data_IF_686627802258
#
_entry.id   IF_686627802258
#
_cell.length_a   1.000
_cell.length_b   1.000
_cell.length_c   1.000
_cell.angle_alpha   90.00
_cell.angle_beta   90.00
_cell.angle_gamma   90.00
#
_symmetry.space_group_name_H-M   'P 1'
#
loop_
_entity.id
_entity.type
_entity.pdbx_description
1 polymer ?
#
# COMPACT_ATOMS: atom_id res chain seq x y z
N UNK A 1 11.22 -13.57 51.35
CA UNK A 1 10.50 -14.05 49.95
C UNK A 1 10.50 -12.52 49.18
N UNK A 2 10.79 -12.29 48.00
CA UNK A 2 10.70 -11.33 47.60
C UNK A 2 9.55 -10.22 47.30
N UNK A 3 9.35 -9.73 47.86
CA UNK A 3 8.40 -8.43 48.29
C UNK A 3 7.97 -7.68 46.86
N UNK A 4 8.75 -7.81 46.22
CA UNK A 4 8.75 -6.73 45.14
C UNK A 4 7.32 -7.71 44.31
N UNK A 5 6.96 -8.40 44.10
CA UNK A 5 5.42 -9.12 43.34
C UNK A 5 4.37 -9.24 44.78
N UNK A 6 2.96 -8.62 43.50
CA UNK A 6 2.48 -8.56 44.17
C UNK A 6 1.59 -10.37 44.17
N UNK A 7 1.08 -10.29 45.46
CA UNK A 7 0.57 -11.50 46.37
C UNK A 7 -0.67 -11.90 45.44
N UNK A 8 -1.10 -13.18 45.14
CA UNK A 8 -2.62 -13.52 44.41
C UNK A 8 -3.16 -13.33 44.88
N UNK A 9 -4.04 -12.79 46.26
CA UNK A 9 -4.99 -12.20 46.68
C UNK A 9 -5.14 -10.31 46.57
N UNK A 10 -4.07 -9.97 46.27
CA UNK A 10 -3.81 -8.31 45.80
C UNK A 10 -4.28 -7.99 44.27
N UNK A 11 -3.47 -9.45 43.81
CA UNK A 11 -4.04 -9.31 42.17
C UNK A 11 -5.67 -10.05 41.95
N UNK A 12 -5.78 -10.41 42.67
CA UNK A 12 -7.62 -10.97 42.64
C UNK A 12 -8.08 -9.65 42.84
N UNK A 13 -8.08 -8.98 44.61
CA UNK A 13 -8.71 -8.04 44.41
C UNK A 13 -8.65 -6.63 43.80
N UNK A 14 -7.54 -6.41 42.95
CA UNK A 14 -7.14 -5.58 41.76
C UNK A 14 -8.02 -5.87 40.93
N UNK A 15 -8.51 -7.04 40.29
CA UNK A 15 -9.42 -7.45 39.21
C UNK A 15 -10.99 -7.12 39.90
N UNK A 16 -10.79 -7.47 40.87
CA UNK A 16 -12.39 -7.06 41.03
C UNK A 16 -12.71 -5.85 41.31
N UNK A 17 -11.55 -4.77 42.04
CA UNK A 17 -12.02 -3.27 42.03
C UNK A 17 -11.90 -2.72 40.67
N UNK A 18 -10.90 -3.46 39.67
CA UNK A 18 -11.36 -2.85 38.10
C UNK A 18 -12.46 -3.46 37.52
N UNK A 19 -13.25 -4.26 38.00
CA UNK A 19 -14.41 -4.96 37.31
C UNK A 19 -15.50 -3.75 37.64
N UNK A 20 -15.61 -3.47 39.14
CA UNK A 20 -16.69 -2.65 39.97
C UNK A 20 -16.55 -1.54 39.40
N UNK A 21 -15.31 -0.98 39.21
CA UNK A 21 -15.18 0.85 38.52
C UNK A 21 -15.73 0.34 36.99
N UNK A 22 -15.41 -0.46 36.15
CA UNK A 22 -15.67 0.13 34.71
C UNK A 22 -17.05 -1.32 34.66
N UNK A 23 -18.41 -1.18 35.46
CA UNK A 23 -18.96 -1.67 34.74
C UNK A 23 -19.34 -3.68 34.49
N UNK A 24 -18.39 -3.94 35.47
CA UNK A 24 -18.42 -5.56 35.41
C UNK A 24 -17.16 -6.12 33.86
N UNK A 25 -16.33 -4.95 33.59
CA UNK A 25 -15.64 -4.80 31.81
C UNK A 25 -14.19 -4.96 32.62
N UNK A 26 -13.35 -5.33 32.47
CA UNK A 26 -11.46 -5.51 32.67
C UNK A 26 -11.20 -4.06 31.70
N UNK A 27 -10.60 -3.82 32.09
CA UNK A 27 -9.61 -2.61 31.69
C UNK A 27 -8.83 -1.89 32.16
N UNK A 28 -7.91 -1.75 30.71
CA UNK A 28 -6.60 -1.19 31.11
C UNK A 28 -6.57 0.35 31.46
N UNK A 29 -5.73 0.68 32.56
CA UNK A 29 -5.43 1.73 33.74
C UNK A 29 -5.41 2.83 32.65
N UNK A 30 -4.67 2.40 31.73
CA UNK A 30 -3.75 3.92 31.54
C UNK A 30 -4.70 4.16 29.44
N UNK A 31 -5.21 3.12 28.54
CA UNK A 31 -5.49 3.44 27.82
C UNK A 31 -6.82 2.94 27.28
N UNK A 32 -7.59 2.18 28.54
CA UNK A 32 -9.04 1.81 28.41
C UNK A 32 -9.34 1.01 27.54
N UNK A 33 -8.30 -0.02 27.48
CA UNK A 33 -8.63 -1.01 26.38
C UNK A 33 -9.04 -2.68 27.13
N UNK A 34 -10.21 -2.98 26.77
CA UNK A 34 -10.63 -4.71 27.63
C UNK A 34 -9.93 -5.47 27.73
N UNK A 35 -9.86 -6.26 28.51
CA UNK A 35 -8.83 -7.47 28.94
C UNK A 35 -9.95 -8.67 28.76
N UNK A 36 -9.95 -9.51 28.17
CA UNK A 36 -11.08 -10.61 28.52
C UNK A 36 -10.41 -11.84 29.13
N UNK A 37 -9.35 -11.88 29.42
CA UNK A 37 -8.84 -13.27 30.26
C UNK A 37 -7.65 -12.28 31.52
N UNK A 38 -7.50 -12.98 32.74
CA UNK A 38 -6.52 -12.02 33.47
C UNK A 38 -5.30 -12.83 33.02
N UNK A 39 -4.45 -13.54 32.12
CA UNK A 39 -3.29 -13.71 31.44
C UNK A 39 -2.94 -12.66 30.89
N UNK A 40 -3.98 -11.89 30.44
CA UNK A 40 -3.66 -10.50 29.28
C UNK A 40 -3.37 -9.04 30.28
N UNK A 41 -3.74 -9.66 31.74
CA UNK A 41 -3.29 -8.62 32.34
C UNK A 41 -2.05 -8.54 33.18
N UNK A 42 -1.11 -7.41 32.79
CA UNK A 42 -0.15 -7.32 33.47
C UNK A 42 -0.02 -6.25 34.48
N UNK A 43 0.21 -6.99 35.90
CA UNK A 43 -0.07 -6.11 37.32
C UNK A 43 0.90 -4.99 37.48
N UNK A 44 1.26 -4.07 37.36
CA UNK A 44 2.34 -2.84 37.75
C UNK A 44 2.12 -1.97 39.27
N UNK A 45 3.02 -1.47 39.39
CA UNK A 45 3.02 -0.37 40.29
C UNK A 45 2.58 0.85 39.90
N UNK A 46 1.61 1.72 40.32
CA UNK A 46 1.28 2.79 40.33
C UNK A 46 2.50 3.83 40.65
N UNK A 47 3.21 3.82 41.79
CA UNK A 47 4.72 4.04 41.87
C UNK A 47 5.66 3.02 42.07
N UNK A 48 6.35 3.25 41.40
CA UNK A 48 7.48 2.22 40.99
C UNK A 48 7.97 1.40 41.89
N UNK A 49 8.16 0.10 42.66
CA UNK A 49 8.85 -0.57 43.58
C UNK A 49 10.26 0.30 44.03
N UNK A 50 11.24 0.54 42.74
CA UNK A 50 12.65 1.27 42.84
C UNK A 50 12.59 2.57 43.51
N UNK A 51 11.22 3.28 43.13
CA UNK A 51 10.73 4.78 44.06
C UNK A 51 10.83 4.47 45.06
N UNK A 52 10.33 3.85 46.28
CA UNK A 52 9.90 2.84 47.53
C UNK A 52 8.31 2.64 47.49
N UNK A 53 8.03 2.12 46.49
CA UNK A 53 6.34 1.86 45.95
C UNK A 53 5.78 0.38 46.88
N UNK A 54 5.54 0.45 47.95
CA UNK A 54 4.86 -0.63 48.36
C UNK A 54 3.85 -1.64 47.53
N UNK A 55 4.00 -2.69 47.26
CA UNK A 55 3.49 -3.80 46.69
C UNK A 55 1.70 -3.94 47.66
N UNK A 56 1.42 -2.98 47.62
CA UNK A 56 -0.18 -2.93 48.14
C UNK A 56 -0.88 -3.01 47.10
N UNK A 57 -2.41 -3.27 47.68
CA UNK A 57 -3.78 -3.07 46.42
C UNK A 57 -3.52 -1.32 45.82
N UNK A 58 -3.59 -0.87 46.28
CA UNK A 58 -3.77 0.46 46.33
C UNK A 58 -2.49 1.14 45.24
N UNK A 59 -1.00 0.54 45.51
CA UNK A 59 -0.50 0.76 44.91
C UNK A 59 -0.30 -0.56 43.29
N UNK A 60 -1.04 -0.81 43.34
CA UNK A 60 -1.22 -1.95 42.17
C UNK A 60 -2.44 -1.31 40.96
N UNK A 61 -2.17 -1.17 39.36
CA UNK A 61 -2.39 -1.15 38.64
C UNK A 61 -2.41 -1.99 37.20
N UNK A 62 -3.97 -2.32 36.58
CA UNK A 62 -4.21 -3.35 35.56
C UNK A 62 -3.31 -2.36 34.33
N UNK A 63 -2.75 -3.27 33.43
CA UNK A 63 -2.31 -2.97 32.19
C UNK A 63 -2.29 -3.40 30.73
N UNK A 64 -2.09 -3.73 29.61
CA UNK A 64 -2.05 -4.37 28.67
C UNK A 64 -0.60 -4.16 28.44
N UNK A 65 -0.34 -5.33 27.79
CA UNK A 65 1.28 -5.59 27.55
C UNK A 65 2.01 -4.31 26.93
N UNK A 66 1.27 -3.69 25.72
CA UNK A 66 1.68 -2.50 25.49
C UNK A 66 2.11 -1.30 26.09
N UNK A 67 1.38 -0.78 27.37
CA UNK A 67 1.77 -0.19 28.30
C UNK A 67 2.29 -0.42 29.10
N UNK A 68 2.70 -1.22 29.75
CA UNK A 68 3.12 -2.14 30.53
C UNK A 68 4.65 -2.11 30.32
N UNK A 69 5.41 -2.44 28.87
CA UNK A 69 6.41 -2.41 28.44
C UNK A 69 6.68 -0.72 28.01
N UNK A 70 5.85 0.33 27.23
CA UNK A 70 5.99 1.88 27.66
C UNK A 70 6.33 2.28 28.86
N UNK A 71 5.61 1.75 30.07
CA UNK A 71 6.17 2.08 31.43
C UNK A 71 7.32 1.87 31.65
N UNK A 72 8.02 0.54 31.27
CA UNK A 72 9.61 -0.03 31.68
C UNK A 72 10.43 0.73 31.44
N UNK A 73 10.19 1.48 29.59
CA UNK A 73 11.19 2.10 29.09
C UNK A 73 11.05 3.56 29.29
N UNK A 74 10.44 4.35 29.83
CA UNK A 74 10.22 5.77 30.61
C UNK A 74 10.76 5.88 32.20
N UNK A 75 10.48 4.86 33.11
CA UNK A 75 11.09 4.81 34.46
C UNK A 75 12.20 4.13 34.18
N UNK A 76 13.22 3.72 33.44
CA UNK A 76 14.29 3.48 33.20
C UNK A 76 15.19 4.59 32.76
N UNK A 77 14.35 5.69 31.63
CA UNK A 77 15.12 7.23 31.28
C UNK A 77 14.78 7.83 32.70
N UNK A 78 14.22 8.29 33.17
CA UNK A 78 13.77 8.69 34.44
C UNK A 78 14.35 8.39 35.60
N UNK A 79 14.79 7.46 35.77
CA UNK A 79 16.20 6.91 36.79
C UNK A 79 17.02 7.46 36.51
N UNK A 80 17.37 6.95 35.47
CA UNK A 80 18.87 7.36 34.84
C UNK A 80 19.01 9.20 34.50
N UNK A 81 17.97 9.83 34.68
CA UNK A 81 18.18 11.29 34.95
C UNK A 81 17.88 11.60 36.27
N UNK A 82 17.52 11.00 37.21
CA UNK A 82 17.65 11.30 38.39
C UNK A 82 18.79 11.02 39.31
N UNK A 83 19.31 9.52 38.57
CA UNK A 83 20.53 9.44 39.34
C UNK A 83 21.99 10.55 39.30
N UNK A 84 21.71 10.73 37.80
CA UNK A 84 22.83 12.37 37.06
C UNK A 84 22.38 13.41 38.00
N UNK A 85 21.10 13.82 38.24
CA UNK A 85 20.83 14.87 38.67
C UNK A 85 21.32 15.16 40.18
N UNK A 86 21.03 13.69 41.31
CA UNK A 86 21.36 13.23 42.54
C UNK A 86 23.11 13.65 42.72
N UNK A 87 23.56 12.73 41.85
CA UNK A 87 25.41 13.39 41.53
C UNK A 87 25.51 14.53 41.57
N UNK A 88 24.65 15.16 40.63
CA UNK A 88 25.45 17.10 40.50
C UNK A 88 24.90 17.46 41.68
N UNK A 89 23.78 17.27 42.39
CA UNK A 89 22.92 18.25 43.65
C UNK A 89 23.89 17.69 44.19
N UNK A 90 24.47 16.74 45.24
CA UNK A 90 24.85 16.14 46.29
C UNK A 90 26.51 17.10 46.23
N UNK A 91 26.89 17.61 45.25
CA UNK A 91 28.32 18.49 45.13
C UNK A 91 29.64 17.54 45.03
N UNK A 92 29.28 16.95 44.98
CA UNK A 92 30.50 15.95 44.25
C UNK A 92 31.05 16.36 42.59
N UNK A 93 31.70 16.80 42.48
CA UNK A 93 32.56 17.17 40.80
C UNK A 93 32.80 15.37 40.75
N UNK A 94 32.20 15.28 39.42
CA UNK A 94 32.44 14.18 38.45
C UNK A 94 33.62 15.10 37.89
N UNK A 95 34.96 15.19 38.12
CA UNK A 95 35.91 15.31 37.52
C UNK A 95 36.23 13.64 36.70
N UNK A 96 36.91 13.42 36.00
CA UNK A 96 37.35 12.52 34.84
C UNK A 96 38.30 11.60 35.84
N UNK A 97 37.94 10.22 35.27
CA UNK A 97 39.20 9.13 35.63
C UNK A 97 39.80 8.96 36.71
N UNK A 98 39.39 7.49 36.94
CA UNK A 98 40.54 6.07 37.03
C UNK A 98 40.67 4.88 36.47
N UNK A 99 41.01 5.04 35.25
CA UNK A 99 42.40 4.07 34.85
C UNK A 99 43.55 4.58 35.23
N UNK A 100 44.06 4.37 36.38
CA UNK A 100 45.35 4.71 36.28
C UNK A 100 46.26 3.71 36.28
N UNK A 101 47.08 4.14 35.28
CA UNK A 101 49.08 3.92 35.49
C UNK A 101 49.81 4.66 34.71
N UNK A 102 50.92 5.54 34.86
CA UNK A 102 51.23 6.87 35.66
C UNK A 102 52.13 7.67 34.78
N UNK A 103 52.20 8.70 35.03
CA UNK A 103 52.81 9.76 35.13
C UNK A 103 52.41 10.73 34.03
N UNK A 104 52.80 12.73 34.78
CA UNK A 104 53.33 13.40 34.05
C UNK A 104 51.93 14.53 33.37
N UNK A 105 51.71 15.01 34.44
CA UNK A 105 51.67 16.72 34.28
C UNK A 105 51.14 17.43 32.85
N UNK A 106 50.56 17.99 32.57
CA UNK A 106 50.43 19.30 32.28
C UNK A 106 49.33 19.97 31.70
N UNK A 107 48.01 21.04 32.13
CA UNK A 107 46.98 21.48 31.35
C UNK A 107 47.66 22.47 30.41
N UNK A 108 46.93 22.05 29.45
CA UNK A 108 47.39 23.50 28.45
C UNK A 108 45.88 23.42 27.79
N UNK A 109 45.01 24.56 28.05
CA UNK A 109 43.93 24.88 27.40
C UNK A 109 43.90 24.81 25.95
N UNK A 110 43.63 24.05 25.39
CA UNK A 110 44.10 23.72 23.75
C UNK A 110 42.68 24.49 23.20
N UNK A 111 42.89 25.37 22.79
CA UNK A 111 41.55 26.18 21.92
C UNK A 111 41.75 25.86 20.56
N UNK A 112 40.49 24.96 19.92
CA UNK A 112 40.24 24.70 18.79
C UNK A 112 40.29 25.25 17.44
N UNK A 113 41.40 25.23 17.15
CA UNK A 113 41.80 25.67 15.79
C UNK A 113 41.54 25.13 14.37
N UNK A 114 41.74 26.34 13.62
CA UNK A 114 40.70 25.77 12.33
C UNK A 114 41.58 24.29 11.58
N UNK A 115 43.44 24.09 11.81
CA UNK A 115 43.92 22.83 11.11
C UNK A 115 42.93 21.38 12.05
N UNK A 116 42.86 21.96 13.50
CA UNK A 116 42.25 20.77 14.25
C UNK A 116 40.98 20.64 13.99
N UNK A 117 40.33 21.50 13.87
CA UNK A 117 38.73 21.35 13.40
C UNK A 117 38.55 20.56 11.76
N UNK A 118 39.85 21.23 11.20
CA UNK A 118 39.97 20.44 9.58
C UNK A 118 39.95 19.71 9.59
N UNK A 119 40.69 18.70 10.70
CA UNK A 119 41.43 17.03 10.58
C UNK A 119 40.47 16.10 10.78
N UNK A 120 39.36 16.68 12.27
CA UNK A 120 38.23 15.94 13.19
C UNK A 120 37.16 15.91 11.81
N UNK A 121 36.67 16.75 11.29
CA UNK A 121 35.74 17.12 9.90
C UNK A 121 36.21 16.00 8.87
N UNK A 122 37.33 16.20 8.82
CA UNK A 122 37.71 15.40 7.30
C UNK A 122 37.99 13.88 7.51
N UNK A 123 38.34 13.37 8.85
CA UNK A 123 38.01 12.21 9.51
C UNK A 123 36.85 11.38 8.93
N UNK A 124 36.23 12.25 9.80
CA UNK A 124 34.52 11.73 9.54
C UNK A 124 34.04 12.25 8.12
N UNK A 125 34.29 12.88 7.42
CA UNK A 125 33.76 12.29 6.16
C UNK A 125 34.22 11.71 5.56
N UNK A 126 35.64 11.34 5.43
CA UNK A 126 36.11 10.17 5.13
C UNK A 126 35.47 8.96 5.41
N UNK A 127 35.21 8.70 6.58
CA UNK A 127 34.30 7.69 7.16
C UNK A 127 32.63 7.46 6.16
N UNK A 128 32.19 8.77 6.17
CA UNK A 128 30.50 8.90 6.14
C UNK A 128 30.24 8.91 4.61
N UNK A 129 31.08 9.77 3.59
CA UNK A 129 31.15 10.29 2.20
C UNK A 129 30.39 11.45 2.58
N UNK A 130 29.61 12.40 3.83
CA UNK A 130 28.84 13.44 4.15
C UNK A 130 28.66 13.71 5.41
N UNK A 131 28.48 15.06 5.61
CA UNK A 131 28.28 15.16 6.91
C UNK A 131 26.86 16.33 7.06
N UNK A 132 26.04 16.19 8.01
CA UNK A 132 25.06 17.17 8.19
C UNK A 132 24.98 18.16 9.53
N UNK A 133 24.44 19.45 9.61
CA UNK A 133 24.26 19.90 11.16
C UNK A 133 23.75 18.94 12.18
N UNK A 134 22.85 17.74 12.13
CA UNK A 134 22.64 16.76 12.79
C UNK A 134 23.83 16.37 13.62
N UNK A 135 24.82 15.89 12.88
CA UNK A 135 25.94 15.04 13.31
C UNK A 135 27.04 15.82 14.20
N UNK A 136 27.25 17.27 13.78
CA UNK A 136 27.64 18.20 15.38
C UNK A 136 26.85 17.94 16.64
N UNK A 137 25.66 17.72 16.29
CA UNK A 137 24.89 17.51 17.52
C UNK A 137 25.07 16.01 18.37
N UNK A 138 25.18 15.31 17.74
CA UNK A 138 25.57 13.16 18.07
C UNK A 138 26.89 13.34 18.91
N UNK A 139 26.94 13.23 20.05
CA UNK A 139 28.09 13.17 20.86
C UNK A 139 28.58 12.15 20.38
N UNK A 140 28.67 10.52 20.27
CA UNK A 140 29.00 9.49 19.23
C UNK A 140 29.70 9.87 18.41
N UNK A 141 29.71 11.44 17.53
CA UNK A 141 30.50 11.50 16.35
C UNK A 141 31.60 12.16 16.90
N UNK A 142 32.01 12.44 17.93
CA UNK A 142 33.17 12.87 18.17
C UNK A 142 33.69 14.39 17.63
N UNK A 143 32.21 15.04 17.09
CA UNK A 143 32.43 16.17 16.53
C UNK A 143 32.44 17.30 17.18
N UNK A 144 33.65 18.03 16.76
CA UNK A 144 33.58 19.68 17.46
C UNK A 144 32.21 20.73 17.42
N UNK A 145 31.92 21.22 17.88
CA UNK A 145 30.85 22.12 18.15
C UNK A 145 30.25 22.58 16.75
N UNK A 146 28.90 22.76 16.01
CA UNK A 146 28.57 23.13 15.01
C UNK A 146 28.53 25.00 14.92
N UNK A 147 28.70 25.78 15.94
CA UNK A 147 29.27 27.16 16.21
C UNK A 147 30.84 27.00 15.21
N UNK A 148 31.65 26.43 15.04
CA UNK A 148 32.92 26.07 14.60
C UNK A 148 32.84 26.22 13.34
N UNK A 149 31.82 25.46 12.67
CA UNK A 149 31.60 25.59 11.21
C UNK A 149 31.40 27.23 11.28
N UNK A 150 30.22 27.72 11.70
CA UNK A 150 30.07 29.28 11.31
C UNK A 150 31.51 29.88 11.32
N UNK A 151 32.32 29.90 12.66
CA UNK A 151 33.60 30.82 12.74
C UNK A 151 34.24 30.42 11.59
N UNK A 152 34.88 29.25 11.02
CA UNK A 152 35.91 29.02 10.29
C UNK A 152 35.50 29.07 8.79
N UNK A 153 34.16 28.65 8.45
CA UNK A 153 33.87 28.66 7.13
C UNK A 153 32.52 29.72 6.63
N UNK A 154 31.47 30.16 7.89
CA UNK A 154 30.90 30.62 7.81
C UNK A 154 29.22 30.32 7.84
N UNK A 155 29.26 29.24 6.65
CA UNK A 155 28.30 27.81 6.21
C UNK A 155 28.40 26.53 6.22
N UNK A 156 27.51 25.70 5.97
CA UNK A 156 27.43 24.03 6.16
C UNK A 156 27.80 23.92 4.67
N UNK A 157 27.62 25.00 3.74
CA UNK A 157 27.74 24.32 1.91
C UNK A 157 29.04 25.24 1.72
N UNK A 158 29.67 26.15 2.17
CA UNK A 158 31.22 26.58 2.15
C UNK A 158 32.24 25.12 3.07
N UNK A 159 31.77 25.09 3.96
CA UNK A 159 32.61 23.68 4.80
C UNK A 159 32.68 22.51 3.72
N UNK A 160 31.17 22.21 3.17
CA UNK A 160 30.98 20.77 1.95
C UNK A 160 31.92 21.30 0.93
N UNK A 161 31.84 22.65 0.62
CA UNK A 161 32.86 22.93 -0.87
C UNK A 161 33.88 22.64 -0.81
N UNK A 162 34.66 23.18 0.50
CA UNK A 162 35.99 22.97 0.94
C UNK A 162 36.58 21.47 1.11
N UNK A 163 35.52 20.57 1.54
CA UNK A 163 35.84 18.76 1.80
C UNK A 163 35.46 18.22 0.36
N UNK A 164 35.01 18.89 -0.83
CA UNK A 164 34.75 18.57 -1.94
C UNK A 164 33.30 17.54 -1.71
N UNK A 165 32.41 17.97 -0.60
CA UNK A 165 31.13 17.37 -0.60
C UNK A 165 30.24 18.62 -1.69
N UNK A 166 29.75 18.09 -3.06
CA UNK A 166 28.61 18.82 -3.24
C UNK A 166 27.68 19.38 -2.72
N UNK A 167 28.01 20.83 -2.70
CA UNK A 167 26.56 21.06 -1.36
C UNK A 167 25.18 20.96 -1.87
N UNK A 168 24.15 21.19 -0.92
CA UNK A 168 22.54 20.53 -1.25
C UNK A 168 22.87 22.33 -2.15
N UNK A 169 21.86 22.09 -2.96
CA UNK A 169 21.13 22.73 -3.49
C UNK A 169 20.03 23.41 -3.26
N UNK A 170 19.76 24.22 -2.75
CA UNK A 170 18.42 25.91 -2.67
C UNK A 170 18.50 25.64 -3.22
N UNK A 171 17.16 25.45 -3.57
CA UNK A 171 16.08 26.09 -4.61
C UNK A 171 15.47 27.56 -4.53
N UNK A 172 15.22 28.55 -5.66
CA UNK A 172 15.36 29.18 -5.40
C UNK A 172 14.09 29.49 -6.81
N UNK A 173 12.88 30.17 -6.78
CA UNK A 173 12.39 30.66 -8.27
C UNK A 173 13.50 30.80 -9.42
N UNK A 174 14.57 31.62 -9.57
CA UNK A 174 15.65 31.38 -10.81
C UNK A 174 16.27 30.53 -10.55
N UNK A 175 16.59 29.98 -9.70
CA UNK A 175 17.94 28.77 -10.43
C UNK A 175 16.85 27.60 -10.28
N UNK A 176 15.43 27.45 -10.58
CA UNK A 176 14.76 26.20 -10.70
C UNK A 176 14.71 26.21 -12.11
N UNK A 177 14.08 28.01 -12.83
CA UNK A 177 13.97 27.83 -14.18
C UNK A 177 15.65 27.84 -14.90
N UNK A 178 16.26 28.44 -14.56
CA UNK A 178 17.58 27.93 -15.41
C UNK A 178 18.03 26.82 -15.52
N UNK A 179 17.95 26.00 -14.11
CA UNK A 179 18.26 24.28 -14.55
C UNK A 179 17.32 23.68 -15.43
N UNK A 180 15.81 23.96 -15.63
CA UNK A 180 15.12 23.57 -16.54
C UNK A 180 15.52 23.66 -17.57
N UNK A 181 15.65 25.06 -17.86
CA UNK A 181 16.10 25.83 -19.59
C UNK A 181 17.55 24.81 -19.74
N UNK A 182 18.45 24.74 -19.14
CA UNK A 182 19.42 24.11 -19.25
C UNK A 182 19.73 22.55 -19.41
N UNK A 183 18.67 22.18 -18.69
CA UNK A 183 18.50 20.41 -18.92
C UNK A 183 17.56 20.08 -20.22
N UNK A 184 16.38 21.56 -20.51
CA UNK A 184 15.95 21.40 -22.04
C UNK A 184 16.06 21.63 -22.84
N UNK A 185 17.60 22.67 -23.24
CA UNK A 185 18.65 22.36 -24.10
C UNK A 185 19.23 21.31 -24.46
N UNK A 186 19.76 20.37 -23.43
CA UNK A 186 20.64 19.03 -23.70
C UNK A 186 19.47 17.88 -23.71
N UNK A 187 18.52 18.44 -23.21
CA UNK A 187 17.08 17.08 -23.90
C UNK A 187 16.07 17.74 -23.57
N UNK A 188 15.53 18.29 -25.08
CA UNK A 188 14.29 18.77 -25.25
C UNK A 188 13.18 17.56 -25.24
N UNK A 189 13.18 16.32 -25.24
CA UNK A 189 12.36 15.14 -24.48
C UNK A 189 12.50 14.87 -23.70
N UNK A 190 12.78 15.53 -21.93
CA UNK A 190 12.83 15.20 -21.09
C UNK A 190 11.57 14.85 -20.51
N UNK A 191 11.21 13.49 -19.25
CA UNK A 191 9.87 13.52 -19.09
C UNK A 191 10.02 13.52 -17.45
N UNK A 192 8.69 14.13 -17.11
CA UNK A 192 8.57 14.28 -15.35
C UNK A 192 9.24 13.51 -14.50
N UNK A 193 9.70 11.57 -14.85
CA UNK A 193 10.76 11.12 -14.42
C UNK A 193 11.87 11.58 -14.12
N UNK A 194 12.60 12.55 -15.19
CA UNK A 194 13.63 12.85 -15.17
C UNK A 194 13.98 14.20 -13.93
N UNK A 195 13.32 14.93 -13.04
CA UNK A 195 12.84 15.70 -12.63
C UNK A 195 13.62 15.15 -11.07
N UNK A 196 14.50 14.57 -10.78
CA UNK A 196 15.36 13.86 -9.65
C UNK A 196 16.60 14.25 -9.30
N UNK A 197 17.15 14.28 -7.78
CA UNK A 197 18.23 15.23 -7.47
C UNK A 197 19.37 14.09 -8.36
N UNK A 198 19.77 13.49 -8.78
CA UNK A 198 20.40 12.74 -9.66
C UNK A 198 20.66 13.43 -10.85
N UNK A 199 19.83 13.87 -11.61
CA UNK A 199 19.73 14.98 -13.05
C UNK A 199 19.99 16.10 -12.27
N UNK A 200 20.22 16.61 -10.75
CA UNK A 200 20.31 17.76 -10.28
C UNK A 200 19.18 18.77 -10.86
N UNK A 201 17.69 17.96 -10.94
CA UNK A 201 17.10 18.52 -11.27
C UNK A 201 16.26 18.72 -9.56
N UNK A 202 14.72 20.07 -9.39
CA UNK A 202 13.99 19.84 -8.11
C UNK A 202 13.00 18.73 -8.46
N UNK A 203 11.72 18.04 -7.88
CA UNK A 203 11.12 17.75 -7.56
C UNK A 203 9.63 18.32 -8.62
N UNK A 204 8.65 17.55 -8.96
CA UNK A 204 7.39 18.14 -9.60
C UNK A 204 7.19 19.25 -8.02
N UNK A 205 6.52 19.18 -7.03
CA UNK A 205 5.81 19.57 -6.31
C UNK A 205 7.08 20.49 -5.51
N UNK A 206 7.89 20.61 -6.15
CA UNK A 206 9.00 21.68 -5.87
C UNK A 206 8.51 22.44 -6.63
N UNK A 207 8.64 22.26 -7.84
CA UNK A 207 9.13 23.10 -8.65
C UNK A 207 7.13 23.94 -8.35
N UNK A 208 6.46 22.91 -8.78
CA UNK A 208 5.06 23.51 -8.45
C UNK A 208 4.61 25.07 -7.11
N UNK A 209 5.74 24.75 -6.01
CA UNK A 209 5.40 25.42 -4.62
C UNK A 209 5.86 26.70 -5.21
N UNK A 210 7.09 27.10 -6.26
CA UNK A 210 7.43 28.26 -6.53
C UNK A 210 6.96 28.31 -7.59
N UNK A 211 6.42 28.12 -8.48
CA UNK A 211 5.27 28.36 -9.51
C UNK A 211 3.81 27.55 -9.79
N UNK A 212 2.86 28.80 -8.74
CA UNK A 212 1.50 27.97 -8.69
C UNK A 212 0.64 28.30 -9.84
N UNK A 213 1.57 29.24 -10.61
CA UNK A 213 0.62 29.74 -12.14
C UNK A 213 0.73 28.09 -13.01
N UNK A 214 1.49 27.09 -12.76
CA UNK A 214 1.55 26.37 -13.63
C UNK A 214 0.74 25.13 -12.50
N UNK A 215 -0.06 24.24 -13.31
CA UNK A 215 -0.82 22.93 -12.66
C UNK A 215 0.08 21.16 -12.37
N UNK A 216 0.70 21.25 -13.86
CA UNK A 216 1.77 20.17 -14.53
C UNK A 216 2.84 20.50 -15.01
N UNK A 217 3.23 19.32 -15.36
CA UNK A 217 4.57 18.91 -15.85
C UNK A 217 4.45 19.67 -17.12
N UNK A 218 3.40 19.56 -17.93
CA UNK A 218 2.71 19.65 -19.16
C UNK A 218 2.63 20.90 -19.51
N UNK A 219 2.62 21.79 -18.20
CA UNK A 219 2.42 23.61 -18.51
C UNK A 219 3.71 24.15 -18.38
N UNK A 220 5.06 23.43 -17.51
CA UNK A 220 6.04 23.52 -17.22
C UNK A 220 6.73 23.20 -18.80
N UNK A 221 6.75 21.97 -19.45
CA UNK A 221 7.21 22.20 -20.54
C UNK A 221 6.93 23.32 -21.87
N UNK A 222 5.69 23.40 -22.23
CA UNK A 222 4.94 24.30 -22.91
C UNK A 222 5.68 26.01 -22.72
N UNK A 223 5.71 26.17 -21.22
CA UNK A 223 6.60 27.55 -20.97
C UNK A 223 8.02 27.14 -21.15
N UNK A 224 8.23 25.96 -21.12
CA UNK A 224 9.79 25.78 -21.71
C UNK A 224 10.05 25.88 -23.82
N UNK A 225 8.91 26.22 -24.17
CA UNK A 225 9.08 25.75 -25.27
C UNK A 225 9.31 24.53 -25.95
N UNK A 226 9.03 23.86 -25.60
CA UNK A 226 9.29 22.02 -25.89
C UNK A 226 7.62 21.63 -26.25
N UNK A 227 7.56 20.63 -27.39
CA UNK A 227 6.67 20.31 -27.95
C UNK A 227 6.02 18.83 -26.95
N UNK A 228 4.84 18.91 -26.91
CA UNK A 228 4.48 17.94 -25.94
C UNK A 228 3.76 16.81 -27.17
N UNK A 229 4.48 15.60 -26.77
CA UNK A 229 4.08 14.12 -27.31
C UNK A 229 2.72 13.66 -27.57
N UNK A 230 2.00 14.87 -27.22
CA UNK A 230 0.05 14.30 -27.20
C UNK A 230 -0.33 16.06 -27.23
N UNK A 231 -1.57 15.78 -27.85
CA UNK A 231 -2.17 17.33 -28.00
C UNK A 231 -3.17 17.78 -26.60
N UNK A 232 -2.81 18.97 -26.38
CA UNK A 232 -3.35 19.33 -25.37
C UNK A 232 -4.98 19.88 -25.96
N UNK A 233 -6.10 19.19 -25.37
CA UNK A 233 -7.70 19.32 -25.49
C UNK A 233 -7.94 20.76 -25.29
N UNK A 234 -8.40 21.47 -25.42
CA UNK A 234 -9.36 22.16 -24.85
C UNK A 234 -11.05 22.27 -25.26
N UNK A 235 -11.64 22.73 -24.74
CA UNK A 235 -13.30 22.28 -24.85
C UNK A 235 -13.59 22.59 -26.17
N UNK A 236 -13.36 23.93 -26.64
CA UNK A 236 -13.43 24.28 -28.24
C UNK A 236 -12.98 23.00 -29.01
N UNK A 237 -11.49 22.71 -28.77
CA UNK A 237 -10.78 21.53 -29.61
C UNK A 237 -11.65 20.27 -30.16
N UNK A 238 -12.18 20.13 -28.64
CA UNK A 238 -12.92 18.75 -28.41
C UNK A 238 -14.14 18.90 -29.40
N UNK A 239 -14.97 19.69 -29.56
CA UNK A 239 -16.29 20.00 -30.19
C UNK A 239 -15.79 20.30 -31.75
N UNK A 240 -14.76 20.68 -31.92
CA UNK A 240 -14.14 20.95 -34.21
C UNK A 240 -13.65 19.53 -34.29
N UNK A 241 -13.06 18.75 -33.42
CA UNK A 241 -12.42 17.46 -33.82
C UNK A 241 -14.05 16.54 -33.85
N UNK A 242 -14.50 16.61 -33.01
CA UNK A 242 -15.85 15.79 -32.51
C UNK A 242 -17.01 16.22 -34.14
N UNK A 243 -17.09 17.16 -34.30
CA UNK A 243 -18.13 18.11 -35.47
C UNK A 243 -17.19 17.22 -36.73
N UNK A 244 -15.89 17.43 -36.69
CA UNK A 244 -15.19 16.82 -38.39
C UNK A 244 -15.51 15.62 -38.15
N UNK A 245 -15.32 14.79 -37.06
CA UNK A 245 -15.65 13.08 -37.24
C UNK A 245 -17.33 12.80 -37.33
N UNK A 246 -18.62 13.40 -37.09
CA UNK A 246 -19.63 13.78 -37.34
C UNK A 246 -19.52 13.91 -39.02
N UNK A 247 -19.20 14.59 -39.69
CA UNK A 247 -19.09 14.47 -41.17
C UNK A 247 -19.41 13.29 -41.67
N UNK A 248 -18.69 11.85 -41.20
CA UNK A 248 -18.41 10.41 -41.34
C UNK A 248 -19.17 9.61 -40.86
N UNK A 249 -19.53 9.54 -39.74
CA UNK A 249 -19.60 9.13 -38.81
C UNK A 249 -21.11 9.77 -37.93
N UNK A 250 -22.83 9.00 -37.92
CA UNK A 250 -23.27 9.32 -37.21
C UNK A 250 -23.30 9.33 -36.24
N UNK A 251 -22.71 8.99 -35.57
CA UNK A 251 -22.80 8.69 -33.47
C UNK A 251 -21.35 8.47 -33.64
N UNK A 252 -20.82 9.13 -32.25
CA UNK A 252 -19.91 9.04 -31.70
C UNK A 252 -20.23 8.23 -30.26
N UNK A 253 -19.27 7.10 -29.94
CA UNK A 253 -18.89 6.39 -29.19
C UNK A 253 -17.98 6.17 -28.19
N UNK A 254 -17.95 5.62 -27.03
CA UNK A 254 -16.95 5.27 -26.13
C UNK A 254 -15.82 4.95 -26.93
N UNK A 255 -15.75 4.35 -27.97
CA UNK A 255 -14.76 3.18 -28.75
C UNK A 255 -14.68 3.88 -29.45
N UNK A 256 -14.75 5.32 -29.87
CA UNK A 256 -14.22 5.80 -31.10
C UNK A 256 -13.40 6.85 -30.52
N UNK A 257 -13.46 7.02 -29.15
CA UNK A 257 -12.36 8.40 -28.46
C UNK A 257 -11.37 8.30 -28.34
N UNK A 258 -10.69 7.90 -29.33
CA UNK A 258 -9.06 7.03 -29.23
C UNK A 258 -8.46 8.42 -30.07
N UNK A 259 -7.23 8.46 -30.07
CA UNK A 259 -6.00 9.42 -30.99
C UNK A 259 -5.75 8.84 -32.75
N UNK A 260 -5.96 7.38 -32.78
CA UNK A 260 -6.30 6.80 -34.40
C UNK A 260 -7.51 7.35 -35.00
N UNK A 261 -8.59 7.81 -34.27
CA UNK A 261 -9.77 9.08 -35.05
C UNK A 261 -9.39 10.22 -34.74
N UNK A 262 -8.28 10.81 -34.37
CA UNK A 262 -7.98 12.33 -33.80
C UNK A 262 -8.60 12.93 -33.10
N UNK A 263 -9.35 11.95 -32.19
CA UNK A 263 -10.08 12.12 -30.95
C UNK A 263 -9.68 12.20 -29.81
N UNK A 264 -10.00 12.78 -28.62
CA UNK A 264 -9.87 12.40 -27.44
C UNK A 264 -10.00 11.00 -26.80
N UNK A 265 -9.68 11.26 -25.31
CA UNK A 265 -9.78 9.97 -25.00
C UNK A 265 -11.13 10.06 -23.86
N UNK A 266 -11.75 9.13 -23.43
CA UNK A 266 -13.06 9.04 -23.11
C UNK A 266 -12.76 10.20 -21.37
N UNK A 267 -11.96 10.13 -21.13
CA UNK A 267 -11.21 10.84 -19.77
C UNK A 267 -11.59 12.17 -20.00
N UNK A 268 -10.94 12.64 -21.04
CA UNK A 268 -10.90 14.15 -21.16
C UNK A 268 -12.41 14.44 -21.66
N UNK A 269 -13.38 13.71 -22.38
CA UNK A 269 -14.73 14.17 -22.24
C UNK A 269 -15.46 14.05 -21.36
N UNK A 270 -15.37 13.27 -20.34
CA UNK A 270 -15.82 13.42 -18.67
C UNK A 270 -15.40 14.09 -18.03
N UNK A 271 -13.95 14.87 -18.02
CA UNK A 271 -13.41 16.33 -17.56
C UNK A 271 -14.22 17.72 -17.81
N UNK A 272 -14.75 17.65 -18.90
CA UNK A 272 -15.53 18.94 -20.10
C UNK A 272 -16.60 18.85 -19.84
N UNK A 273 -17.38 17.49 -20.28
CA UNK A 273 -19.27 17.68 -20.20
C UNK A 273 -19.38 16.89 -19.12
N UNK A 274 -18.85 16.36 -17.92
CA UNK A 274 -19.26 15.30 -16.96
C UNK A 274 -20.24 14.17 -17.53
N UNK A 275 -20.49 14.02 -18.81
CA UNK A 275 -21.28 12.51 -18.77
C UNK A 275 -21.36 12.39 -20.59
N UNK A 276 -21.24 11.59 -20.82
CA UNK A 276 -21.21 11.20 -22.45
C UNK A 276 -22.75 11.48 -23.22
N UNK A 277 -23.74 11.60 -22.85
CA UNK A 277 -24.88 12.25 -22.48
C UNK A 277 -24.67 13.50 -23.38
N UNK A 278 -24.30 14.31 -22.01
CA UNK A 278 -24.37 15.87 -22.60
C UNK A 278 -23.44 16.28 -23.66
N UNK A 279 -22.26 15.49 -23.49
CA UNK A 279 -21.44 15.50 -24.58
C UNK A 279 -21.76 15.17 -26.09
N UNK A 280 -22.79 14.24 -26.18
CA UNK A 280 -23.17 13.67 -27.32
C UNK A 280 -24.30 14.60 -27.66
N UNK A 281 -25.30 15.24 -26.66
CA UNK A 281 -26.23 16.69 -27.26
C UNK A 281 -25.51 17.68 -27.33
N UNK A 282 -24.34 18.29 -27.14
CA UNK A 282 -23.86 19.60 -27.19
C UNK A 282 -23.08 19.58 -28.37
N UNK A 283 -22.33 18.22 -28.88
CA UNK A 283 -21.93 17.88 -30.39
C UNK A 283 -23.16 17.94 -31.65
N UNK A 284 -23.95 17.44 -30.93
CA UNK A 284 -25.24 17.02 -32.12
C UNK A 284 -25.25 15.51 -32.87
N UNK A 285 -24.40 14.74 -31.66
CA UNK A 285 -24.13 13.69 -32.11
C UNK A 285 -25.84 13.00 -31.50
N UNK A 286 -26.28 11.42 -32.44
CA UNK A 286 -26.86 10.81 -31.90
C UNK A 286 -26.50 10.00 -30.43
N UNK A 287 -27.69 10.76 -29.25
CA UNK A 287 -27.27 10.14 -27.73
C UNK A 287 -27.61 9.07 -28.00
N UNK A 288 -26.55 7.93 -26.90
CA UNK A 288 -27.00 6.82 -26.52
C UNK A 288 -28.29 6.96 -25.41
N UNK A 289 -29.08 6.09 -25.99
CA UNK A 289 -30.18 5.35 -25.09
C UNK A 289 -29.60 4.46 -23.88
N UNK A 290 -30.09 5.00 -22.63
CA UNK A 290 -30.08 4.04 -21.33
C UNK A 290 -30.91 2.79 -21.82
N UNK A 291 -30.22 1.67 -21.64
CA UNK A 291 -30.80 0.44 -21.52
C UNK A 291 -31.58 0.78 -20.32
N UNK A 292 -33.02 0.61 -21.01
CA UNK A 292 -34.38 0.72 -20.27
C UNK A 292 -34.15 -0.51 -18.90
N UNK A 293 -34.54 -0.18 -17.98
CA UNK A 293 -34.06 -1.16 -16.32
C UNK A 293 -35.64 -2.01 -16.65
N UNK A 294 -35.15 -2.90 -17.40
CA UNK A 294 -35.89 -4.28 -17.51
C UNK A 294 -36.16 -5.00 -16.10
N UNK A 295 -37.21 -5.48 -15.02
CA UNK A 295 -37.67 -5.66 -13.74
C UNK A 295 -37.50 -7.22 -14.11
N UNK A 296 -37.70 -7.65 -12.55
CA UNK A 296 -37.64 -9.28 -12.68
C UNK A 296 -38.93 -9.63 -13.05
N UNK A 297 -40.26 -8.99 -12.70
CA UNK A 297 -41.76 -8.86 -12.84
C UNK A 297 -41.54 -9.17 -14.80
N UNK A 298 -41.22 -8.49 -15.07
CA UNK A 298 -41.45 -8.22 -16.60
C UNK A 298 -40.49 -9.28 -17.49
N UNK A 299 -39.26 -9.69 -17.23
CA UNK A 299 -38.85 -10.98 -17.08
C UNK A 299 -39.96 -12.11 -17.05
N UNK A 300 -39.98 -12.29 -16.12
CA UNK A 300 -40.78 -13.45 -15.65
C UNK A 300 -42.34 -13.40 -16.31
N UNK A 301 -42.71 -12.80 -16.79
CA UNK A 301 -44.16 -12.54 -17.40
C UNK A 301 -44.14 -12.75 -19.32
N UNK A 302 -42.91 -12.28 -19.66
CA UNK A 302 -42.61 -12.34 -20.77
C UNK A 302 -42.17 -13.69 -21.03
N UNK A 303 -41.59 -14.54 -20.14
CA UNK A 303 -41.35 -16.12 -19.88
C UNK A 303 -42.63 -16.78 -19.72
N UNK A 304 -43.66 -16.49 -18.84
CA UNK A 304 -44.79 -16.89 -18.87
C UNK A 304 -45.71 -17.12 -20.12
N UNK A 305 -45.33 -15.67 -20.38
CA UNK A 305 -46.57 -16.49 -21.86
C UNK A 305 -45.85 -16.99 -23.18
N UNK A 306 -44.21 -16.79 -22.94
CA UNK A 306 -43.77 -18.22 -23.73
C UNK A 306 -44.09 -19.73 -23.55
N UNK A 307 -43.75 -19.57 -22.38
CA UNK A 307 -44.53 -20.71 -21.76
C UNK A 307 -45.79 -21.56 -21.60
N UNK A 308 -46.71 -20.77 -22.02
CA UNK A 308 -48.16 -20.61 -22.21
C UNK A 308 -47.88 -21.28 -23.81
N UNK A 309 -47.33 -21.05 -24.81
CA UNK A 309 -47.14 -21.31 -26.20
C UNK A 309 -46.81 -22.15 -26.67
N UNK A 310 -45.05 -22.16 -26.13
CA UNK A 310 -44.43 -23.59 -26.33
C UNK A 310 -44.12 -24.71 -25.11
N UNK A 311 -44.92 -24.38 -24.27
CA UNK A 311 -44.93 -25.38 -23.10
C UNK A 311 -43.31 -25.26 -22.13
N UNK A 312 -43.82 -25.57 -21.22
CA UNK A 312 -42.47 -25.41 -20.25
C UNK A 312 -41.45 -26.26 -20.38
N UNK A 313 -40.99 -27.29 -21.39
CA UNK A 313 -39.89 -28.26 -21.57
C UNK A 313 -39.32 -27.40 -22.58
N UNK A 314 -38.17 -27.23 -22.54
CA UNK A 314 -37.23 -26.96 -23.78
C UNK A 314 -35.91 -28.15 -23.74
N UNK A 315 -35.90 -28.00 -24.84
CA UNK A 315 -34.67 -29.13 -25.38
C UNK A 315 -32.81 -28.60 -25.00
N UNK A 316 -32.98 -27.16 -25.10
CA UNK A 316 -31.25 -26.72 -24.38
C UNK A 316 -31.85 -25.03 -24.02
N UNK A 317 -31.08 -24.35 -23.53
CA UNK A 317 -31.01 -22.77 -22.83
C UNK A 317 -30.72 -22.04 -24.29
N UNK A 318 -30.22 -23.04 -25.31
CA UNK A 318 -29.67 -21.78 -26.65
C UNK A 318 -31.59 -21.49 -27.33
N UNK A 319 -32.12 -22.85 -27.32
CA UNK A 319 -33.24 -22.89 -28.18
C UNK A 319 -34.36 -21.78 -27.02
N UNK A 320 -34.44 -21.94 -25.69
CA UNK A 320 -35.30 -20.83 -25.00
C UNK A 320 -34.84 -19.81 -25.50
N UNK A 321 -33.82 -19.02 -25.63
CA UNK A 321 -32.98 -17.95 -25.88
C UNK A 321 -33.07 -17.52 -27.53
N UNK A 322 -33.49 -18.09 -27.79
CA UNK A 322 -33.73 -17.96 -29.51
C UNK A 322 -35.21 -17.39 -29.64
N UNK A 323 -36.31 -18.02 -28.61
CA UNK A 323 -37.69 -17.24 -28.34
C UNK A 323 -37.66 -16.13 -27.48
N UNK A 324 -36.95 -15.79 -27.12
CA UNK A 324 -36.40 -15.16 -25.84
C UNK A 324 -36.30 -13.51 -26.20
N UNK A 325 -37.20 -12.54 -26.22
CA UNK A 325 -36.86 -11.57 -26.62
C UNK A 325 -35.54 -10.61 -25.83
N UNK A 326 -34.73 -10.61 -24.81
CA UNK A 326 -34.14 -10.10 -24.10
C UNK A 326 -32.36 -10.86 -23.85
N UNK A 327 -31.65 -10.04 -23.89
CA UNK A 327 -30.16 -10.81 -24.24
C UNK A 327 -30.15 -11.61 -22.75
N UNK A 328 -29.14 -13.17 -22.91
CA UNK A 328 -28.77 -13.67 -21.60
C UNK A 328 -28.20 -12.77 -20.35
N UNK A 329 -27.53 -12.05 -20.73
CA UNK A 329 -27.23 -11.20 -19.77
C UNK A 329 -28.14 -9.94 -18.74
N UNK A 330 -29.17 -9.99 -19.68
CA UNK A 330 -30.52 -9.09 -18.79
C UNK A 330 -30.78 -10.17 -17.66
N UNK A 331 -31.35 -11.20 -17.97
CA UNK A 331 -31.40 -12.55 -16.96
C UNK A 331 -30.60 -12.63 -15.62
N UNK A 332 -29.55 -12.67 -16.35
CA UNK A 332 -28.03 -13.07 -15.00
C UNK A 332 -27.93 -11.90 -14.38
N UNK A 333 -27.88 -10.56 -15.09
CA UNK A 333 -28.09 -9.35 -14.14
C UNK A 333 -29.03 -9.19 -12.98
N UNK A 334 -30.28 -9.67 -12.89
CA UNK A 334 -31.40 -10.11 -12.44
C UNK A 334 -31.30 -11.08 -11.26
N UNK A 335 -31.31 -12.18 -11.84
CA UNK A 335 -31.61 -13.95 -11.56
C UNK A 335 -29.95 -14.15 -10.89
N UNK A 336 -28.74 -13.44 -11.27
CA UNK A 336 -27.87 -14.23 -10.94
C UNK A 336 -26.77 -15.33 -11.92
N UNK A 337 -27.76 -15.95 -11.68
CA UNK A 337 -27.40 -17.18 -12.98
C UNK A 337 -29.22 -17.52 -13.59
N UNK A 338 -29.00 -18.54 -14.81
CA UNK A 338 -29.55 -18.79 -15.33
C UNK A 338 -30.19 -20.19 -14.90
N UNK A 339 -30.07 -21.04 -14.11
CA UNK A 339 -30.34 -22.20 -13.46
C UNK A 339 -31.19 -21.68 -12.42
N UNK A 340 -31.29 -20.65 -11.51
CA UNK A 340 -31.76 -19.55 -10.86
C UNK A 340 -32.99 -19.18 -11.46
N UNK A 341 -33.13 -18.41 -12.98
CA UNK A 341 -34.04 -17.72 -13.59
C UNK A 341 -35.09 -19.08 -14.02
N UNK A 342 -34.03 -20.64 -14.03
CA UNK A 342 -34.92 -21.48 -14.92
C UNK A 342 -36.05 -21.65 -13.35
N UNK A 343 -35.36 -22.40 -12.33
CA UNK A 343 -36.31 -23.04 -11.26
C UNK A 343 -36.99 -21.90 -11.15
N UNK A 344 -37.06 -20.23 -11.18
CA UNK A 344 -38.30 -19.32 -10.51
C UNK A 344 -39.25 -19.06 -11.72
N UNK A 345 -39.05 -19.46 -12.29
CA UNK A 345 -39.83 -19.48 -13.83
C UNK A 345 -40.48 -20.61 -14.07
N UNK A 346 -40.10 -21.96 -13.57
CA UNK A 346 -40.41 -23.28 -13.36
C UNK A 346 -40.28 -23.60 -14.84
N UNK A 347 -39.32 -22.99 -15.32
CA UNK A 347 -38.92 -24.37 -17.04
C UNK A 347 -38.36 -25.30 -16.41
N UNK A 348 -38.65 -26.46 -17.34
CA UNK A 348 -37.50 -27.69 -17.42
C UNK A 348 -36.39 -27.87 -18.35
N UNK A 349 -35.26 -27.94 -18.32
CA UNK A 349 -34.38 -28.18 -19.59
C UNK A 349 -33.56 -29.91 -19.64
N UNK A 350 -34.25 -30.20 -21.31
CA UNK A 350 -33.34 -31.66 -21.26
C UNK A 350 -32.30 -32.02 -21.23
N UNK A 351 -31.82 -30.77 -22.13
CA UNK A 351 -30.05 -31.07 -21.68
C UNK A 351 -29.49 -29.69 -21.17
N UNK A 352 -29.82 -29.64 -20.04
CA UNK A 352 -28.19 -29.13 -18.69
C UNK A 352 -28.05 -30.05 -18.91
N UNK A 353 -26.16 -29.37 -19.01
CA UNK A 353 -25.08 -29.99 -19.66
C UNK A 353 -24.57 -30.61 -17.99
N UNK A 354 -24.93 -31.27 -17.65
CA UNK A 354 -24.24 -32.14 -16.49
C UNK A 354 -22.60 -31.68 -16.83
N UNK A 355 -22.01 -31.66 -15.62
CA UNK A 355 -20.37 -31.46 -15.59
C UNK A 355 -19.66 -32.76 -16.52
N UNK A 356 -19.02 -32.08 -17.19
CA UNK A 356 -18.42 -32.89 -18.19
C UNK A 356 -17.57 -34.54 -17.44
N UNK A 357 -17.45 -34.23 -16.44
CA UNK A 357 -16.63 -35.49 -15.44
C UNK A 357 -17.57 -35.41 -14.21
N UNK A 358 -17.54 -36.22 -13.89
CA UNK A 358 -17.38 -36.97 -12.33
C UNK A 358 -16.13 -36.96 -11.58
N UNK A 359 -16.79 -37.23 -10.41
CA UNK A 359 -15.19 -37.19 -9.32
C UNK A 359 -14.54 -38.65 -9.79
N UNK A 360 -15.21 -39.36 -9.62
CA UNK A 360 -14.88 -40.75 -10.12
C UNK A 360 -14.15 -40.71 -11.59
N UNK A 361 -14.74 -40.34 -12.40
CA UNK A 361 -13.95 -40.02 -14.02
C UNK A 361 -13.03 -39.38 -14.13
N UNK A 362 -13.11 -38.66 -13.39
CA UNK A 362 -11.39 -37.87 -13.14
C UNK A 362 -10.45 -38.16 -12.37
N UNK A 363 -10.75 -39.24 -11.18
CA UNK A 363 -9.91 -39.97 -10.41
C UNK A 363 -9.60 -41.39 -11.64
N UNK A 364 -10.55 -41.69 -11.92
CA UNK A 364 -9.90 -43.20 -13.07
C UNK A 364 -9.24 -42.30 -14.26
N UNK A 365 -9.52 -41.71 -15.17
CA UNK A 365 -8.38 -40.78 -15.97
C UNK A 365 -7.27 -40.28 -15.36
N UNK A 366 -7.24 -39.71 -14.13
CA UNK A 366 -5.56 -39.51 -13.59
C UNK A 366 -5.02 -40.98 -13.32
N UNK A 367 -5.20 -41.69 -12.60
CA UNK A 367 -5.39 -43.17 -12.34
C UNK A 367 -4.62 -44.36 -13.61
N UNK A 368 -5.40 -44.37 -14.47
CA UNK A 368 -4.99 -44.90 -16.24
C UNK A 368 -4.02 -43.89 -16.06
N UNK A 369 -3.26 -42.64 -16.54
CA UNK A 369 -2.50 -42.12 -16.76
C UNK A 369 -1.19 -42.47 -16.26
N UNK A 370 -1.23 -42.38 -15.05
CA UNK A 370 -0.23 -42.69 -13.74
C UNK A 370 0.58 -44.49 -14.14
N UNK A 371 -0.87 -44.99 -14.09
CA UNK A 371 -0.43 -46.38 -14.57
C UNK A 371 0.08 -46.61 -15.94
N UNK A 372 -0.16 -46.43 -16.45
CA UNK A 372 0.98 -46.04 -18.10
C UNK A 372 2.15 -45.59 -17.85
N UNK A 373 2.65 -45.74 -16.66
CA UNK A 373 4.05 -45.40 -16.88
C UNK A 373 4.27 -43.47 -16.59
N UNK A 374 3.52 -42.80 -17.06
CA UNK A 374 3.82 -41.77 -16.90
C UNK A 374 4.20 -40.38 -16.27
N UNK A 375 5.44 -40.09 -16.07
CA UNK A 375 5.37 -38.68 -15.11
C UNK A 375 4.35 -37.97 -15.18
N UNK A 376 4.22 -36.96 -13.99
CA UNK A 376 2.90 -36.27 -13.32
C UNK A 376 3.60 -34.59 -13.94
N UNK A 377 2.51 -34.93 -14.79
CA UNK A 377 2.69 -33.24 -15.37
C UNK A 377 2.84 -32.02 -14.84
N UNK A 378 4.07 -31.50 -15.64
CA UNK A 378 4.88 -30.11 -15.03
C UNK A 378 3.67 -28.92 -14.89
N UNK A 379 2.97 -29.03 -16.13
CA UNK A 379 2.03 -27.70 -16.29
C UNK A 379 0.52 -28.13 -16.14
N UNK A 380 -0.44 -27.24 -15.67
CA UNK A 380 -1.80 -27.48 -16.08
C UNK A 380 -1.96 -27.57 -17.59
N UNK A 381 -1.28 -26.65 -18.13
CA UNK A 381 -1.57 -26.25 -19.83
C UNK A 381 -1.07 -27.82 -20.60
N UNK A 382 -0.26 -28.83 -20.37
CA UNK A 382 -0.04 -30.44 -20.66
C UNK A 382 -1.36 -31.05 -20.52
N UNK A 383 -2.79 -30.87 -19.71
CA UNK A 383 -3.13 -31.92 -19.62
C UNK A 383 -4.28 -31.88 -20.69
N UNK A 384 -4.40 -30.67 -21.36
CA UNK A 384 -5.43 -30.79 -22.64
C UNK A 384 -4.93 -31.51 -23.80
N UNK A 385 -3.12 -31.32 -23.96
CA UNK A 385 -2.18 -32.67 -24.87
C UNK A 385 -2.71 -33.57 -24.44
N UNK A 386 -1.96 -34.25 -23.12
CA UNK A 386 -2.30 -35.07 -22.72
C UNK A 386 -3.67 -36.54 -22.58
N UNK A 387 -4.92 -35.76 -23.00
CA UNK A 387 -6.20 -36.29 -23.00
C UNK A 387 -6.61 -35.83 -21.82
N UNK A 388 -5.75 -35.36 -21.01
CA UNK A 388 -6.69 -35.26 -19.25
C UNK A 388 -7.82 -34.17 -19.31
N UNK A 389 -8.63 -34.36 -17.60
CA UNK A 389 -9.47 -33.55 -17.42
C UNK A 389 -8.81 -32.01 -17.28
N UNK A 390 -9.14 -30.73 -17.73
CA UNK A 390 -8.59 -29.50 -17.51
C UNK A 390 -8.33 -29.68 -16.11
N UNK A 391 -7.41 -28.58 -15.77
CA UNK A 391 -6.95 -28.05 -14.28
C UNK A 391 -8.40 -27.22 -13.54
N UNK A 392 -9.19 -26.21 -14.45
CA UNK A 392 -10.43 -26.26 -13.72
C UNK A 392 -11.52 -27.39 -13.80
N UNK A 393 -11.48 -28.21 -14.28
CA UNK A 393 -11.91 -29.43 -14.23
C UNK A 393 -11.69 -30.29 -12.70
N UNK A 394 -10.45 -30.16 -12.67
CA UNK A 394 -9.86 -31.33 -11.13
C UNK A 394 -9.73 -30.38 -10.02
N UNK A 395 -9.95 -28.91 -10.25
CA UNK A 395 -10.04 -28.10 -8.92
C UNK A 395 -11.51 -27.97 -8.54
N UNK A 396 -12.83 -28.49 -9.38
CA UNK A 396 -13.71 -29.06 -8.69
C UNK A 396 -14.00 -29.90 -7.68
N UNK A 397 -13.04 -30.81 -7.67
CA UNK A 397 -12.93 -31.53 -6.74
C UNK A 397 -12.00 -31.40 -5.67
N UNK A 398 -10.73 -31.06 -5.74
CA UNK A 398 -9.67 -30.84 -5.35
C UNK A 398 -8.67 -29.99 -5.30
N UNK A 399 -8.59 -29.29 -3.71
CA UNK A 399 -7.72 -27.57 -3.80
C UNK A 399 -6.97 -27.52 -4.37
N UNK A 400 -5.84 -28.22 -5.06
CA UNK A 400 -4.97 -28.59 -6.22
C UNK A 400 -4.95 -29.60 -6.80
N UNK A 401 -4.81 -29.15 -8.36
CA UNK A 401 -4.79 -29.75 -9.52
C UNK A 401 -3.81 -30.91 -9.34
N UNK A 402 -2.66 -30.46 -9.11
CA UNK A 402 -1.82 -31.62 -9.00
C UNK A 402 -1.75 -32.55 -7.56
N UNK A 403 -2.38 -32.10 -6.81
CA UNK A 403 -2.82 -33.31 -5.31
C UNK A 403 -3.24 -34.38 -5.93
N UNK A 404 -4.24 -34.29 -6.63
CA UNK A 404 -4.57 -36.32 -7.02
C UNK A 404 -3.34 -37.03 -7.95
N UNK A 405 -2.64 -36.11 -8.37
CA UNK A 405 -1.71 -37.32 -9.27
C UNK A 405 -0.36 -37.70 -8.08
N UNK A 406 -0.27 -36.73 -7.18
CA UNK A 406 0.98 -37.18 -6.02
C UNK A 406 0.45 -38.24 -4.99
N UNK A 407 -0.85 -37.93 -5.02
CA UNK A 407 -1.53 -39.06 -3.89
C UNK A 407 -1.66 -40.71 -4.68
N UNK A 408 -2.11 -40.17 -6.05
CA UNK A 408 -2.24 -42.18 -6.40
C UNK A 408 -0.75 -42.16 -7.32
N UNK A 409 -0.12 -41.53 -7.28
CA UNK A 409 1.79 -41.83 -7.26
C UNK A 409 1.74 -42.66 -6.22
N UNK A 410 1.72 -42.17 -5.06
CA UNK A 410 1.77 -42.48 -4.07
C UNK A 410 1.54 -43.85 -3.21
N UNK A 411 -0.03 -44.18 -3.95
CA UNK A 411 -0.91 -45.06 -3.51
C UNK A 411 -0.07 -46.49 -4.62
N UNK A 412 -0.04 -46.00 -6.14
CA UNK A 412 0.73 -46.75 -7.13
C UNK A 412 2.01 -47.69 -6.31
N UNK A 413 2.86 -46.56 -5.96
CA UNK A 413 4.05 -47.46 -5.18
C UNK A 413 4.02 -48.02 -3.63
N UNK A 414 2.93 -47.55 -3.48
CA UNK A 414 3.06 -48.79 -2.04
C UNK A 414 2.15 -50.10 -2.54
N UNK A 415 1.27 -50.51 -3.63
CA UNK A 415 0.90 -51.35 -3.98
C UNK A 415 2.01 -52.25 -4.96
N UNK A 416 3.05 -51.42 -5.33
CA UNK A 416 4.52 -52.66 -6.37
C UNK A 416 5.33 -52.42 -5.49
N UNK A 417 5.26 -52.62 -4.11
CA UNK A 417 5.59 -53.14 -2.89
C UNK A 417 5.15 -54.13 -2.55
#
# INVERSE_FOLDING_TARGET
>A
MNDRFFSESIQYQAVLSNLEKNNGQLKCAFCGKKLTMKSECHFDHIVAYTKGGKSTLDNCQILCKNCNMAKSDKELHDFLLEEKAKKFMSGESIDEDINNTPQSSLIVSDKMTKEKFDVIVGEFIKRTGNIRKLDFTRDKNGLPSVTYVKKYYGSMNDLKSAFGITPVIVWNRDKIWERLVEYSKKYPGFKQADLIKANNLPSLPCILSYYPEYKNFSDIKTALGLELNYELWSKEKVIVACQKYLKTHNKITQKDLRRENGLPTTKVIYNFFGSMQRFQEEIGSEVSKRQEFISKEEILSVTEEIVSKAGSTFESRTTFLEEFPYSLSVIMHRFGSFDSFVEEANIKLLNSKKAKYTKQEVDNSILEYLKSGNPIPSSAKQLSSLKLPSSSTILRFYDDWKAPFDLFMKMINMTSK
#
